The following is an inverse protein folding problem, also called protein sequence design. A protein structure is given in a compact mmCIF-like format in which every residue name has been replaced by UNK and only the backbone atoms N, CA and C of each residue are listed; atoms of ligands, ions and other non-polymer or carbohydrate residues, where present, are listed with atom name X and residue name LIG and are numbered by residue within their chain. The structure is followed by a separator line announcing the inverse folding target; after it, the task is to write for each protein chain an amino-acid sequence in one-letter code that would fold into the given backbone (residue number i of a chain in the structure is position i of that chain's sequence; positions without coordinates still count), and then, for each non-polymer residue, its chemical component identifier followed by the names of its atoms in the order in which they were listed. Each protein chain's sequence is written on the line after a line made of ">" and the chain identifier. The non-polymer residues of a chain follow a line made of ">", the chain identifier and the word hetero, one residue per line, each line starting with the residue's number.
data_IF_239289265367
#
_entry.id   IF_239289265367
#
_cell.length_a   1.000
_cell.length_b   1.000
_cell.length_c   1.000
_cell.angle_alpha   90.00
_cell.angle_beta   90.00
_cell.angle_gamma   90.00
#
_symmetry.space_group_name_H-M   'P 1'
#
loop_
_entity.id
_entity.type
_entity.pdbx_description
1 polymer ?
#
# COMPACT_ATOMS: atom_id res chain seq x y z
N UNK A 1 39.09 14.81 2.45
CA UNK A 1 37.45 14.60 1.98
C UNK A 1 37.14 13.71 1.77
N UNK A 2 36.49 12.96 2.45
CA UNK A 2 36.51 10.79 2.65
C UNK A 2 35.23 10.44 4.02
N UNK A 3 34.66 11.31 4.06
CA UNK A 3 33.88 11.21 5.37
C UNK A 3 32.21 11.38 4.76
N UNK A 4 31.98 12.12 4.11
CA UNK A 4 30.86 12.55 3.41
C UNK A 4 29.83 11.20 2.43
N UNK A 5 30.91 10.40 2.32
CA UNK A 5 30.12 9.20 1.29
C UNK A 5 29.59 8.03 1.66
N UNK A 6 30.08 7.75 2.34
CA UNK A 6 29.88 6.75 3.70
C UNK A 6 28.43 6.93 4.88
N UNK A 7 28.42 8.02 4.81
CA UNK A 7 27.10 8.19 5.35
C UNK A 7 25.86 8.69 4.66
N UNK A 8 25.85 8.41 3.26
CA UNK A 8 24.60 8.29 2.58
C UNK A 8 24.49 6.97 2.26
N UNK A 9 25.19 6.17 1.84
CA UNK A 9 25.17 4.68 1.68
C UNK A 9 24.74 4.25 3.06
N UNK A 10 24.84 4.24 4.12
CA UNK A 10 24.36 4.34 5.64
C UNK A 10 22.65 4.45 5.77
N UNK A 11 21.71 5.58 5.06
CA UNK A 11 20.85 6.00 5.59
C UNK A 11 19.81 5.30 4.46
N UNK A 12 19.83 4.27 3.38
CA UNK A 12 18.76 3.70 2.72
C UNK A 12 19.31 2.11 2.86
N UNK A 13 19.43 1.48 3.54
CA UNK A 13 19.59 0.54 4.30
C UNK A 13 18.67 -0.01 5.36
N UNK A 14 17.74 -0.43 4.63
CA UNK A 14 16.26 -1.06 5.05
C UNK A 14 16.47 -2.27 5.78
N UNK A 15 16.73 -2.50 7.18
CA UNK A 15 16.88 -4.04 8.16
C UNK A 15 15.84 -4.33 8.68
N UNK A 16 15.48 -5.50 8.59
CA UNK A 16 14.10 -5.74 9.02
C UNK A 16 14.93 -7.04 10.05
N UNK A 17 13.01 -7.28 11.00
CA UNK A 17 13.52 -8.54 11.57
C UNK A 17 13.05 -9.98 10.61
N UNK A 18 14.28 -10.65 10.40
CA UNK A 18 13.86 -12.07 9.77
C UNK A 18 13.31 -13.16 10.10
N UNK A 19 13.00 -12.66 11.16
CA UNK A 19 11.79 -13.35 11.94
C UNK A 19 10.79 -12.95 11.78
N UNK A 20 10.13 -11.89 12.04
CA UNK A 20 8.99 -11.09 11.64
C UNK A 20 8.00 -11.23 10.23
N UNK A 21 7.32 -12.16 10.34
CA UNK A 21 6.96 -12.26 8.63
C UNK A 21 6.04 -11.30 8.34
N UNK A 22 5.73 -10.38 9.25
CA UNK A 22 4.64 -9.21 9.18
C UNK A 22 5.51 -8.46 8.68
N UNK A 23 6.61 -8.08 9.52
CA UNK A 23 7.62 -7.07 9.13
C UNK A 23 8.13 -6.66 7.65
N UNK A 24 8.73 -8.33 6.87
CA UNK A 24 9.18 -8.39 6.06
C UNK A 24 7.95 -8.16 5.10
N UNK A 25 6.91 -8.45 5.05
CA UNK A 25 5.68 -7.96 4.78
C UNK A 25 5.32 -7.01 3.94
N UNK A 26 5.07 -6.12 5.08
CA UNK A 26 4.69 -4.65 5.78
C UNK A 26 6.65 -3.94 4.44
N UNK A 27 7.39 -4.34 4.34
CA UNK A 27 8.42 -4.08 3.74
C UNK A 27 8.60 -4.29 2.23
N UNK A 28 8.42 -5.47 2.25
CA UNK A 28 7.75 -5.79 0.44
C UNK A 28 6.94 -4.73 -0.19
N UNK A 29 5.54 -4.95 0.84
CA UNK A 29 4.37 -3.35 0.45
C UNK A 29 4.75 -2.32 0.09
N UNK A 30 5.77 -1.74 1.33
CA UNK A 30 6.34 -0.51 1.23
C UNK A 30 7.02 -0.22 0.04
N UNK A 31 8.07 -0.91 0.03
CA UNK A 31 8.58 -0.85 -1.61
C UNK A 31 8.23 -1.01 -2.88
N UNK A 32 6.93 -1.58 -2.83
CA UNK A 32 6.03 -1.66 -4.35
C UNK A 32 5.84 -0.21 -4.33
N UNK A 33 5.02 0.21 -3.34
CA UNK A 33 4.82 2.06 -3.13
C UNK A 33 5.65 2.35 -3.76
N UNK A 34 6.91 2.77 -3.03
CA UNK A 34 7.79 3.42 -3.47
C UNK A 34 8.43 3.19 -4.33
N UNK A 35 8.29 2.01 -5.03
CA UNK A 35 9.19 1.98 -6.55
C UNK A 35 8.13 2.44 -7.47
N UNK A 36 6.77 2.47 -7.17
CA UNK A 36 5.74 2.80 -8.11
C UNK A 36 5.17 4.96 -8.13
N UNK A 37 5.80 4.77 -7.12
CA UNK A 37 5.33 6.27 -6.67
C UNK A 37 6.25 7.05 -6.74
N UNK A 38 7.68 6.37 -6.99
CA UNK A 38 8.99 7.63 -6.79
C UNK A 38 8.90 8.07 -8.43
N UNK A 39 8.70 9.51 -8.81
CA UNK A 39 9.13 10.37 -9.60
C UNK A 39 10.93 9.94 -9.73
N UNK A 40 11.20 10.20 -10.93
CA UNK A 40 12.50 10.44 -11.08
C UNK A 40 13.17 12.15 -10.63
N UNK A 41 13.78 11.83 -9.97
CA UNK A 41 14.47 12.86 -8.97
C UNK A 41 15.87 12.55 -9.63
N UNK A 42 16.29 14.09 -9.97
CA UNK A 42 17.21 13.93 -10.97
C UNK A 42 18.90 13.80 -11.07
N UNK A 43 18.71 12.52 -10.57
CA UNK A 43 20.17 11.92 -10.52
C UNK A 43 20.19 11.00 -11.30
N UNK A 44 19.08 9.76 -11.51
CA UNK A 44 18.81 8.87 -12.27
C UNK A 44 18.52 8.34 -13.54
N UNK A 45 18.34 9.34 -14.50
CA UNK A 45 18.19 9.59 -15.96
C UNK A 45 18.37 8.53 -16.20
N UNK A 46 19.69 7.70 -16.66
CA UNK A 46 20.16 6.62 -17.33
C UNK A 46 19.45 5.48 -16.93
N UNK A 47 18.74 4.90 -16.43
CA UNK A 47 18.15 3.47 -15.50
C UNK A 47 17.11 3.07 -15.27
N UNK A 48 15.68 4.17 -14.84
CA UNK A 48 14.78 3.87 -15.41
C UNK A 48 13.90 4.30 -16.45
N UNK A 49 14.01 3.76 -17.74
CA UNK A 49 13.12 4.26 -18.69
C UNK A 49 11.94 3.49 -18.96
N UNK A 50 11.56 2.35 -18.37
CA UNK A 50 10.41 1.60 -18.54
C UNK A 50 9.01 1.90 -18.14
N UNK A 51 9.33 2.92 -17.17
CA UNK A 51 7.59 2.74 -16.53
C UNK A 51 7.37 4.54 -15.82
N UNK A 52 6.76 5.08 -16.90
CA UNK A 52 6.02 6.66 -16.55
C UNK A 52 5.68 6.63 -14.80
N UNK A 53 5.65 7.09 -13.95
CA UNK A 53 5.56 7.31 -12.34
C UNK A 53 3.86 7.51 -12.41
N UNK A 54 3.10 6.65 -11.30
CA UNK A 54 1.84 6.90 -11.07
C UNK A 54 1.21 7.82 -10.32
N UNK A 55 0.60 8.68 -10.24
CA UNK A 55 -0.08 9.90 -8.96
C UNK A 55 -0.47 8.27 -8.10
N UNK A 56 0.07 8.53 -6.59
CA UNK A 56 -0.61 7.75 -5.39
C UNK A 56 -2.01 8.29 -5.32
N UNK A 57 -3.09 8.04 -5.14
CA UNK A 57 -4.38 8.09 -4.87
C UNK A 57 -4.82 7.79 -3.03
N UNK A 58 -4.66 8.42 -2.20
CA UNK A 58 -4.65 8.57 -1.15
C UNK A 58 -6.32 8.70 -0.40
N UNK A 59 -7.15 8.77 -1.05
CA UNK A 59 -8.45 8.91 -0.85
C UNK A 59 -8.82 8.59 0.54
N UNK A 60 -8.54 7.22 1.08
CA UNK A 60 -9.00 6.30 1.62
C UNK A 60 -8.27 7.19 3.37
N UNK A 61 -7.16 7.20 3.08
CA UNK A 61 -6.37 8.26 4.09
C UNK A 61 -7.22 9.02 4.51
N UNK A 62 -7.24 10.03 3.84
CA UNK A 62 -7.78 11.12 3.62
C UNK A 62 -8.96 11.41 3.92
N UNK A 63 -10.20 10.60 3.29
CA UNK A 63 -11.23 10.66 3.95
C UNK A 63 -11.45 10.08 5.38
N UNK A 64 -10.65 9.10 5.77
CA UNK A 64 -10.70 7.89 7.32
C UNK A 64 -9.93 9.35 8.44
N UNK A 65 -8.64 10.35 7.68
CA UNK A 65 -8.73 11.65 8.44
C UNK A 65 -9.53 12.19 8.76
N UNK A 66 -10.14 13.24 7.59
CA UNK A 66 -11.29 13.88 7.33
C UNK A 66 -12.69 13.39 8.59
N UNK A 67 -12.76 12.11 8.17
CA UNK A 67 -14.00 11.48 9.18
C UNK A 67 -13.11 11.81 10.64
N UNK A 68 -11.96 11.22 10.98
CA UNK A 68 -11.73 11.10 12.34
C UNK A 68 -11.72 12.32 13.10
N UNK A 69 -10.99 13.62 12.15
CA UNK A 69 -11.12 14.58 12.97
C UNK A 69 -12.61 15.60 12.78
N UNK A 70 -13.61 15.10 11.89
CA UNK A 70 -14.93 15.52 12.53
C UNK A 70 -15.73 14.95 13.46
N UNK A 71 -15.32 13.86 14.04
CA UNK A 71 -15.81 13.07 15.21
C UNK A 71 -15.28 13.57 16.11
N UNK A 72 -13.94 13.90 15.93
CA UNK A 72 -13.67 14.81 17.31
C UNK A 72 -13.77 15.65 17.57
N UNK A 73 -14.02 16.59 16.64
CA UNK A 73 -13.75 18.21 16.68
C UNK A 73 -15.55 18.16 17.29
N UNK A 74 -16.31 17.17 16.84
CA UNK A 74 -18.10 17.44 17.81
C UNK A 74 -17.93 16.81 19.09
N UNK A 75 -17.16 15.72 19.11
CA UNK A 75 -16.89 14.93 21.05
C UNK A 75 -16.49 16.75 21.56
N UNK A 76 -15.25 17.00 21.16
CA UNK A 76 -14.58 17.89 21.68
C UNK A 76 -15.41 19.14 22.22
N UNK A 77 -16.19 19.44 21.32
CA UNK A 77 -16.49 20.70 21.00
C UNK A 77 -18.51 20.64 21.94
N UNK A 78 -18.53 19.15 22.34
CA UNK A 78 -19.74 19.12 22.70
C UNK A 78 -19.64 18.93 23.81
N UNK A 79 -18.28 18.41 24.25
CA UNK A 79 -17.70 18.14 25.84
C UNK A 79 -17.39 19.97 26.74
N UNK A 80 -16.97 20.66 25.91
CA UNK A 80 -16.75 22.01 26.07
C UNK A 80 -17.80 22.30 26.30
N UNK A 81 -18.98 22.70 25.29
CA UNK A 81 -20.32 23.28 26.17
C UNK A 81 -20.85 22.30 26.83
N UNK A 82 -20.83 21.29 27.16
CA UNK A 82 -21.26 20.52 28.52
C UNK A 82 -20.46 21.36 29.41
N UNK A 83 -19.56 21.36 30.09
CA UNK A 83 -18.74 21.73 31.02
C UNK A 83 -18.74 23.66 30.74
N UNK A 84 -18.90 24.53 29.71
CA UNK A 84 -19.60 25.91 30.13
C UNK A 84 -20.91 25.95 30.22
N UNK A 85 -21.45 25.35 29.62
CA UNK A 85 -22.46 26.63 29.10
C UNK A 85 -23.40 25.55 29.67
N UNK A 86 -23.97 24.37 29.41
CA UNK A 86 -24.94 23.91 30.07
C UNK A 86 -24.31 22.46 31.38
N UNK A 87 -24.10 22.87 32.35
CA UNK A 87 -23.61 22.22 33.53
C UNK A 87 -24.63 20.92 33.96
N UNK A 88 -25.98 21.38 33.73
CA UNK A 88 -26.85 20.44 33.76
C UNK A 88 -27.38 19.55 32.88
N UNK A 89 -27.28 18.21 33.75
CA UNK A 89 -27.15 16.71 32.82
C UNK A 89 -28.55 17.00 32.47
N UNK A 90 -29.91 17.21 33.22
CA UNK A 90 -31.14 17.20 32.61
C UNK A 90 -31.20 17.42 31.26
N UNK A 91 -30.86 18.99 31.01
CA UNK A 91 -30.71 19.36 29.74
C UNK A 91 -29.41 19.34 28.70
N UNK A 92 -28.57 18.55 29.01
CA UNK A 92 -27.49 18.25 28.16
C UNK A 92 -27.35 16.98 27.66
N UNK A 93 -27.95 16.21 28.26
CA UNK A 93 -28.31 14.85 28.18
C UNK A 93 -28.90 14.42 26.70
N UNK A 94 -29.51 15.26 26.07
CA UNK A 94 -30.05 15.30 24.63
C UNK A 94 -28.54 15.45 23.45
N UNK A 95 -28.53 16.76 24.29
CA UNK A 95 -27.13 17.15 23.22
C UNK A 95 -26.27 16.12 22.99
N UNK A 96 -25.40 15.72 24.27
CA UNK A 96 -24.11 14.70 24.49
C UNK A 96 -24.81 13.32 23.83
N UNK A 97 -26.10 12.86 23.94
CA UNK A 97 -26.88 11.54 23.41
C UNK A 97 -26.74 12.19 21.41
N UNK A 98 -27.19 13.16 21.11
CA UNK A 98 -26.93 13.26 19.55
C UNK A 98 -25.73 13.05 19.26
N UNK A 99 -24.91 13.96 19.36
CA UNK A 99 -23.36 13.90 19.72
C UNK A 99 -22.48 12.15 19.50
N UNK A 100 -22.93 11.38 20.53
CA UNK A 100 -22.69 9.85 20.71
C UNK A 100 -22.77 9.11 19.44
N UNK A 101 -24.31 9.54 19.08
CA UNK A 101 -25.33 8.71 17.63
C UNK A 101 -24.55 8.99 16.24
N UNK A 102 -23.99 10.70 16.39
CA UNK A 102 -23.30 10.91 15.29
C UNK A 102 -21.80 10.53 15.40
N UNK A 103 -21.30 10.02 16.37
CA UNK A 103 -20.08 9.59 16.63
C UNK A 103 -20.02 8.29 16.11
N UNK A 104 -20.75 7.43 16.42
CA UNK A 104 -21.28 5.85 16.47
C UNK A 104 -21.25 5.44 14.85
N UNK A 105 -22.17 6.61 14.20
CA UNK A 105 -22.32 6.47 12.84
C UNK A 105 -20.82 6.73 11.64
N UNK A 106 -20.43 7.45 12.20
CA UNK A 106 -18.83 8.29 11.78
C UNK A 106 -18.14 7.08 11.82
N UNK A 107 -17.65 6.32 12.76
CA UNK A 107 -16.96 5.41 13.31
C UNK A 107 -17.15 3.89 12.50
N UNK A 108 -19.11 3.82 12.08
CA UNK A 108 -19.48 2.75 11.63
C UNK A 108 -18.69 2.94 9.83
N UNK A 109 -18.68 4.28 9.54
CA UNK A 109 -18.37 4.03 8.62
C UNK A 109 -17.31 4.36 7.75
N UNK A 110 -16.40 4.84 8.68
CA UNK A 110 -14.51 4.30 8.49
C UNK A 110 -14.15 3.19 8.64
N UNK A 111 -14.91 2.11 9.88
CA UNK A 111 -15.09 0.56 9.48
C UNK A 111 -15.43 0.02 8.47
N UNK A 112 -16.44 0.34 7.75
CA UNK A 112 -17.26 0.16 6.13
C UNK A 112 -15.85 0.30 5.22
N UNK A 113 -15.19 1.23 5.33
CA UNK A 113 -14.08 1.92 4.17
C UNK A 113 -13.25 1.58 4.31
N UNK A 114 -12.85 0.63 5.67
CA UNK A 114 -11.70 -0.12 5.76
C UNK A 114 -11.64 -1.77 5.32
N UNK A 115 -13.03 -2.00 5.52
CA UNK A 115 -13.24 -3.28 5.08
C UNK A 115 -13.62 -3.40 3.82
N UNK A 116 -13.51 -2.35 2.92
CA UNK A 116 -13.99 -1.88 1.62
C UNK A 116 -12.36 -2.15 1.03
N UNK A 117 -11.47 -1.28 1.40
CA UNK A 117 -10.13 -1.13 0.94
C UNK A 117 -9.76 -2.60 0.92
N UNK A 118 -9.70 -3.31 2.01
CA UNK A 118 -9.45 -4.85 2.42
C UNK A 118 -7.26 -4.56 2.22
N UNK A 119 -7.39 -5.82 1.42
CA UNK A 119 -5.70 -5.65 1.19
C UNK A 119 -4.81 -5.09 -0.09
N UNK A 120 -5.49 -3.87 -0.33
CA UNK A 120 -5.15 -2.79 -1.48
C UNK A 120 -3.95 -2.12 -1.06
N UNK A 121 -2.99 -2.21 -1.25
CA UNK A 121 -1.35 -1.45 -1.16
C UNK A 121 -1.06 -0.53 -1.79
N UNK A 122 -1.83 -0.55 -2.96
CA UNK A 122 -1.75 0.90 -4.18
C UNK A 122 -2.35 1.17 -4.87
N UNK A 123 -2.88 2.04 -4.84
CA UNK A 123 -3.76 2.73 -6.02
C UNK A 123 -3.33 4.09 -6.67
N UNK A 124 -2.39 3.69 -7.88
CA UNK A 124 -2.24 4.77 -8.97
C UNK A 124 -3.04 5.31 -9.85
N UNK A 125 -3.30 6.46 -9.89
CA UNK A 125 -3.62 7.21 -11.69
C UNK A 125 -2.33 7.98 -12.05
N UNK A 126 -2.41 7.59 -13.86
CA UNK A 126 -1.94 8.35 -14.38
C UNK A 126 -2.29 8.95 -15.72
N UNK A 127 -2.39 10.18 -16.26
CA UNK A 127 -2.87 10.83 -17.54
C UNK A 127 -1.58 10.46 -18.65
N UNK A 128 -1.94 10.06 -19.72
CA UNK A 128 -1.25 9.80 -20.67
C UNK A 128 -1.71 10.48 -21.92
N UNK A 129 -0.89 11.45 -22.88
CA UNK A 129 -1.52 12.03 -23.94
C UNK A 129 -0.85 11.91 -25.21
N UNK A 130 -1.49 10.68 -25.87
CA UNK A 130 -0.76 9.75 -27.32
C UNK A 130 -1.38 9.76 -28.47
N UNK A 131 -3.15 10.58 -27.94
CA UNK A 131 -3.58 11.15 -29.28
C UNK A 131 -4.77 11.99 -28.61
N UNK A 132 -5.00 11.17 -27.68
CA UNK A 132 -6.14 11.73 -26.83
C UNK A 132 -5.83 11.66 -25.32
N UNK A 133 -6.45 12.39 -24.20
CA UNK A 133 -6.28 12.42 -22.65
C UNK A 133 -6.95 10.99 -22.46
N UNK A 134 -6.12 9.92 -22.53
CA UNK A 134 -6.74 8.74 -21.32
C UNK A 134 -5.69 8.89 -20.23
N UNK A 135 -6.65 8.01 -19.46
CA UNK A 135 -6.69 7.83 -17.72
C UNK A 135 -6.39 6.14 -17.37
N UNK A 136 -5.10 5.87 -16.85
CA UNK A 136 -4.62 4.74 -16.59
C UNK A 136 -5.00 4.48 -15.46
N UNK A 137 -5.29 3.60 -14.93
CA UNK A 137 -5.34 3.49 -13.18
C UNK A 137 -4.90 1.76 -12.94
N UNK A 138 -4.14 1.52 -11.84
CA UNK A 138 -3.23 0.68 -11.51
C UNK A 138 -3.57 0.46 -10.05
N UNK A 139 -4.39 -0.83 -9.81
CA UNK A 139 -4.40 -1.18 -8.39
C UNK A 139 -3.89 -2.45 -7.97
N UNK A 140 -3.13 -2.57 -7.01
CA UNK A 140 -2.16 -3.54 -6.45
C UNK A 140 -2.70 -3.87 -5.12
N UNK A 141 -3.39 -5.14 -4.80
CA UNK A 141 -3.58 -5.64 -3.51
C UNK A 141 -2.50 -6.74 -3.18
N UNK A 142 -2.08 -6.83 -2.08
CA UNK A 142 -1.54 -7.91 -1.67
C UNK A 142 -1.68 -8.54 -0.34
N UNK A 143 -2.62 -9.96 -1.03
CA UNK A 143 -3.25 -10.97 -0.03
C UNK A 143 -2.20 -11.36 1.27
N UNK A 144 -3.04 -12.06 2.35
CA UNK A 144 -1.84 -12.26 3.05
C UNK A 144 -1.17 -13.34 2.61
N UNK A 145 -0.19 -13.95 2.96
CA UNK A 145 0.89 -14.53 2.93
C UNK A 145 0.66 -16.30 3.05
N UNK A 146 0.17 -16.93 2.23
CA UNK A 146 -0.20 -18.94 2.30
C UNK A 146 0.19 -19.09 3.34
N UNK A 147 0.10 -19.96 4.13
CA UNK A 147 0.76 -20.59 4.96
C UNK A 147 1.58 -21.63 4.09
N UNK A 148 3.07 -21.71 4.74
CA UNK A 148 3.71 -22.79 4.23
C UNK A 148 3.68 -24.31 3.98
N UNK A 149 3.51 -24.98 2.89
CA UNK A 149 3.12 -25.74 2.75
C UNK A 149 4.04 -27.49 2.88
N UNK A 150 3.64 -28.54 3.64
CA UNK A 150 4.60 -29.65 3.96
C UNK A 150 4.74 -30.35 2.65
N UNK A 151 5.66 -30.44 1.89
CA UNK A 151 5.37 -31.33 0.64
C UNK A 151 5.87 -32.54 1.05
N UNK A 152 5.11 -33.57 0.59
CA UNK A 152 5.50 -34.88 1.56
C UNK A 152 6.81 -35.49 1.22
N UNK A 153 7.83 -34.64 0.08
CA UNK A 153 9.22 -35.08 -0.42
C UNK A 153 10.17 -34.60 0.31
N UNK A 154 10.80 -35.99 0.75
CA UNK A 154 12.07 -36.00 1.75
C UNK A 154 13.18 -35.55 1.31
N UNK A 155 13.72 -34.80 1.80
CA UNK A 155 15.13 -34.28 1.55
C UNK A 155 15.83 -35.47 1.50
N UNK A 156 17.67 -35.61 0.77
CA UNK A 156 18.04 -36.60 1.54
C UNK A 156 19.02 -36.50 2.76
N UNK A 157 18.51 -35.83 3.84
CA UNK A 157 19.07 -35.40 4.87
C UNK A 157 17.56 -35.58 6.17
N UNK A 158 16.91 -36.43 5.15
CA UNK A 158 15.45 -36.99 6.27
C UNK A 158 14.53 -35.97 6.75
N UNK A 159 14.73 -34.83 6.49
CA UNK A 159 13.82 -33.66 6.97
C UNK A 159 13.23 -33.14 5.59
N UNK A 160 11.55 -32.84 5.90
CA UNK A 160 10.40 -32.73 5.02
C UNK A 160 10.91 -31.72 4.20
N UNK A 161 11.03 -31.39 2.86
CA UNK A 161 11.41 -30.35 2.23
C UNK A 161 10.23 -29.23 2.56
N UNK A 162 10.14 -28.17 3.11
CA UNK A 162 9.55 -27.37 3.43
C UNK A 162 9.01 -26.33 1.98
N UNK A 163 8.02 -25.59 1.41
CA UNK A 163 8.21 -24.45 0.26
C UNK A 163 7.88 -23.52 0.76
N UNK A 164 8.83 -22.24 1.14
CA UNK A 164 8.28 -20.76 1.30
C UNK A 164 7.39 -20.67 1.04
N UNK A 165 6.49 -19.45 1.43
CA UNK A 165 5.46 -19.11 1.29
C UNK A 165 5.71 -17.40 -0.09
N UNK A 166 5.35 -17.51 -1.19
CA UNK A 166 5.46 -17.22 -2.41
C UNK A 166 4.88 -15.74 -1.74
N UNK A 167 5.53 -14.32 -2.38
CA UNK A 167 4.82 -12.98 -2.47
C UNK A 167 3.94 -12.95 -3.84
N UNK A 168 3.35 -12.90 -3.49
CA UNK A 168 2.27 -13.14 -4.86
C UNK A 168 1.55 -11.03 -4.88
N UNK A 169 0.98 -10.85 -6.02
CA UNK A 169 1.04 -9.03 -5.84
C UNK A 169 -0.31 -9.73 -7.24
N UNK A 170 -1.71 -9.31 -6.48
CA UNK A 170 -2.73 -8.83 -7.72
C UNK A 170 -3.19 -7.84 -7.83
N UNK A 171 -2.72 -7.87 -9.29
CA UNK A 171 -2.80 -6.24 -10.00
C UNK A 171 -4.16 -6.35 -10.97
N UNK A 172 -5.02 -4.88 -11.04
CA UNK A 172 -5.95 -4.55 -11.56
C UNK A 172 -5.41 -3.06 -12.22
N UNK A 173 -5.47 -3.04 -13.54
CA UNK A 173 -4.89 -2.45 -14.54
C UNK A 173 -6.44 -1.71 -15.59
N UNK A 174 -6.52 -0.60 -15.96
CA UNK A 174 -8.01 0.12 -16.49
C UNK A 174 -7.16 1.39 -17.24
N UNK A 175 -7.35 0.67 -18.57
CA UNK A 175 -6.76 2.37 -19.29
C UNK A 175 -8.30 2.82 -20.12
N UNK A 176 -8.63 3.90 -19.59
CA UNK A 176 -10.05 4.82 -20.32
C UNK A 176 -9.29 5.78 -21.02
N UNK A 177 -10.49 6.31 -22.04
CA UNK A 177 -10.25 7.31 -22.59
C UNK A 177 -11.49 8.21 -22.50
N UNK A 178 -11.77 9.76 -23.58
CA UNK A 178 -13.02 10.53 -23.38
C UNK A 178 -13.16 10.81 -21.73
N UNK A 179 -12.43 11.44 -21.30
CA UNK A 179 -12.23 11.70 -19.58
C UNK A 179 -12.76 10.55 -18.58
N UNK A 180 -12.77 9.61 -19.21
CA UNK A 180 -13.13 7.95 -18.34
C UNK A 180 -14.48 7.49 -18.96
N UNK A 181 -15.14 7.84 -20.52
CA UNK A 181 -16.22 7.52 -20.64
C UNK A 181 -15.59 6.14 -21.37
N UNK A 182 -14.76 5.84 -21.95
CA UNK A 182 -14.61 4.98 -22.55
C UNK A 182 -13.16 4.28 -21.83
N UNK A 183 -13.66 2.73 -22.15
CA UNK A 183 -12.99 1.78 -21.65
C UNK A 183 -11.98 1.08 -23.15
N UNK A 184 -10.29 1.36 -22.85
CA UNK A 184 -9.95 0.73 -24.08
C UNK A 184 -9.22 -0.85 -23.84
N UNK A 185 -9.11 -0.46 -22.45
CA UNK A 185 -8.17 -1.67 -21.68
C UNK A 185 -8.36 -2.19 -20.49
N UNK A 186 -8.69 -3.24 -20.29
CA UNK A 186 -8.98 -3.67 -18.86
C UNK A 186 -7.71 -5.17 -18.15
N UNK A 187 -6.93 -5.03 -17.85
CA UNK A 187 -5.74 -6.26 -17.59
C UNK A 187 -6.07 -6.43 -15.69
N UNK A 188 -6.43 -7.72 -15.87
CA UNK A 188 -5.94 -8.78 -14.31
C UNK A 188 -5.35 -9.48 -14.05
N UNK A 189 -4.46 -9.91 -12.95
CA UNK A 189 -4.23 -10.66 -12.87
C UNK A 189 -3.37 -10.76 -11.42
N UNK A 190 -2.85 -12.46 -11.25
CA UNK A 190 -1.30 -12.51 -10.05
C UNK A 190 -0.10 -12.56 -10.87
N UNK A 191 0.74 -11.79 -10.04
CA UNK A 191 2.20 -11.81 -10.24
C UNK A 191 2.81 -12.39 -9.12
N UNK A 192 3.34 -13.84 -9.00
CA UNK A 192 3.59 -14.57 -8.12
C UNK A 192 5.44 -13.60 -8.20
N UNK A 193 6.15 -12.75 -7.38
CA UNK A 193 7.25 -12.42 -7.35
C UNK A 193 8.46 -13.57 -7.50
N UNK A 194 7.97 -14.13 -5.89
CA UNK A 194 9.13 -15.12 -5.91
C UNK A 194 9.06 -15.45 -4.02
N UNK A 195 9.94 -15.88 -3.22
CA UNK A 195 9.86 -16.11 -2.05
C UNK A 195 10.35 -14.89 -1.50
N UNK A 196 10.04 -14.77 -0.01
CA UNK A 196 10.62 -13.98 0.82
C UNK A 196 12.28 -14.00 1.54
N UNK A 197 12.48 -15.11 0.69
CA UNK A 197 14.26 -15.38 1.09
C UNK A 197 14.75 -15.01 0.00
N UNK A 198 14.72 -14.73 -0.67
CA UNK A 198 15.39 -13.65 -2.31
C UNK A 198 15.36 -12.79 -2.42
N UNK A 199 14.72 -12.30 -1.08
CA UNK A 199 14.75 -10.05 -1.03
C UNK A 199 15.60 -10.17 0.26
N UNK A 200 15.60 -10.77 0.97
CA UNK A 200 16.10 -10.25 2.08
C UNK A 200 17.27 -11.27 2.73
N UNK A 201 18.86 -10.82 3.11
CA UNK A 201 19.56 -11.07 3.08
C UNK A 201 19.60 -12.36 4.77
N UNK A 202 20.37 -12.97 5.25
CA UNK A 202 20.45 -13.66 6.46
C UNK A 202 20.90 -12.42 7.61
N UNK A 203 20.87 -11.64 7.53
CA UNK A 203 21.16 -10.03 8.30
C UNK A 203 19.79 -9.22 8.30
N UNK A 204 18.78 -9.75 7.09
CA UNK A 204 17.67 -9.39 7.47
C UNK A 204 17.70 -7.76 6.02
N UNK A 205 18.43 -7.77 5.32
CA UNK A 205 19.04 -5.99 4.17
C UNK A 205 18.49 -6.70 3.46
N UNK A 206 17.25 -5.91 3.29
CA UNK A 206 16.42 -5.71 1.97
C UNK A 206 17.10 -5.34 0.87
N UNK A 207 17.40 -6.43 -0.39
CA UNK A 207 17.56 -6.58 -1.53
C UNK A 207 16.87 -5.64 -2.41
N UNK A 208 16.63 -4.33 -2.72
CA UNK A 208 15.54 -3.52 -3.36
C UNK A 208 15.82 -3.34 -4.82
N UNK A 209 16.79 -3.36 -5.21
CA UNK A 209 17.28 -2.94 -7.04
C UNK A 209 16.74 -4.91 -7.59
N UNK A 210 17.14 -5.69 -7.11
CA UNK A 210 16.96 -6.93 -7.65
C UNK A 210 15.39 -7.37 -7.64
N UNK A 211 14.70 -6.78 -6.33
CA UNK A 211 13.23 -6.64 -6.31
C UNK A 211 12.26 -6.05 -6.84
N UNK A 212 13.12 -4.62 -7.33
CA UNK A 212 12.43 -3.84 -8.48
C UNK A 212 12.95 -4.30 -9.68
N UNK A 213 13.86 -4.51 -9.91
CA UNK A 213 13.85 -5.45 -11.36
C UNK A 213 12.52 -6.26 -11.53
N UNK A 214 12.83 -6.96 -11.08
CA UNK A 214 11.53 -8.35 -11.01
C UNK A 214 9.96 -7.92 -11.33
N UNK A 215 9.41 -6.77 -10.47
CA UNK A 215 8.54 -5.92 -10.40
C UNK A 215 8.61 -5.68 -11.64
N UNK A 216 8.98 -4.85 -11.63
CA UNK A 216 9.03 -4.18 -14.11
C UNK A 216 8.65 -5.11 -14.67
N UNK A 217 9.66 -6.10 -14.50
CA UNK A 217 10.11 -7.27 -15.38
C UNK A 217 8.74 -8.01 -15.55
N UNK A 218 7.86 -8.10 -14.68
CA UNK A 218 6.78 -8.59 -14.03
C UNK A 218 5.07 -8.06 -14.64
N UNK A 219 5.21 -6.95 -13.96
CA UNK A 219 4.30 -6.16 -14.60
C UNK A 219 4.47 -5.66 -16.03
N UNK A 220 5.44 -5.18 -17.01
CA UNK A 220 6.03 -5.14 -18.37
C UNK A 220 5.42 -6.33 -19.18
N UNK A 221 5.92 -7.66 -18.36
CA UNK A 221 5.36 -9.08 -19.05
C UNK A 221 3.63 -9.16 -18.83
N UNK A 222 3.07 -8.50 -17.79
CA UNK A 222 1.86 -8.53 -17.65
C UNK A 222 0.82 -7.30 -18.12
N UNK A 223 1.12 -6.55 -18.56
CA UNK A 223 1.13 -5.27 -19.73
C UNK A 223 0.84 -5.79 -20.96
N UNK A 224 1.91 -7.00 -21.34
CA UNK A 224 1.94 -7.14 -22.63
C UNK A 224 2.68 -6.29 -23.39
N UNK A 225 4.16 -5.41 -23.21
CA UNK A 225 5.11 -4.36 -23.91
C UNK A 225 6.14 -5.14 -24.05
#
# INVERSE_FOLDING_TARGET
>A
METTDKNKAKGDRIIVDSSNLSELKATCDEAVERILSRQPDHESVAKAQAFAPFKVSHLHDDLRLLLGFTASAIIIGTSIWAYFVEKEWNRNKQTCGIAVVIYIILSAVQAADSYLQGNTIFTGTRKMLSDRIETEQLVISSPSLPKAIKKNAKAPSGKPILTPPAYTLHFHYTRKSNRGKSLLSKKSGSLPLGHLGEWFTEHGEFAQDIFQQRLLSGLQKAFGQ
#
